data_IF_301326902906
#
_entry.id   IF_301326902906
#
_cell.length_a   1.000
_cell.length_b   1.000
_cell.length_c   1.000
_cell.angle_alpha   90.00
_cell.angle_beta   90.00
_cell.angle_gamma   90.00
#
_symmetry.space_group_name_H-M   'P 1'
#
loop_
_entity.id
_entity.type
_entity.pdbx_description
1 polymer ?
#
# COMPACT_ATOMS: atom_id res chain seq x y z
N UNK A 1 -3.81 1.17 14.87
CA UNK A 1 -2.68 0.09 14.43
C UNK A 1 -2.21 -0.40 13.03
N UNK A 2 -1.01 -0.05 12.29
CA UNK A 2 -0.67 -0.27 11.10
C UNK A 2 -0.79 -1.74 10.36
N UNK A 3 -1.35 -1.80 9.13
CA UNK A 3 -1.55 -3.47 8.89
C UNK A 3 -2.87 -3.78 9.58
N UNK A 4 -3.40 -3.14 10.46
CA UNK A 4 -4.78 -3.80 11.19
C UNK A 4 -5.62 -4.42 10.62
N UNK A 5 -6.36 -5.87 10.72
CA UNK A 5 -7.29 -6.58 9.95
C UNK A 5 -8.96 -5.71 9.70
N UNK A 6 -9.15 -5.55 8.44
CA UNK A 6 -10.48 -4.96 8.52
C UNK A 6 -11.59 -6.05 8.02
N UNK A 7 -12.36 -6.74 8.70
CA UNK A 7 -12.78 -8.03 8.97
C UNK A 7 -13.50 -8.72 7.33
N UNK A 8 -14.34 -7.07 7.14
CA UNK A 8 -14.98 -7.55 5.73
C UNK A 8 -13.85 -7.15 4.36
N UNK A 9 -12.93 -6.46 4.78
CA UNK A 9 -11.78 -6.41 3.78
C UNK A 9 -10.63 -6.58 3.32
N UNK A 10 -10.57 -7.23 1.84
CA UNK A 10 -8.76 -8.11 2.10
C UNK A 10 -7.73 -7.32 1.23
N UNK A 11 -6.94 -7.18 1.58
CA UNK A 11 -6.04 -6.19 0.91
C UNK A 11 -4.79 -6.95 0.49
N UNK A 12 -4.82 -7.15 -0.51
CA UNK A 12 -3.17 -7.67 -1.24
C UNK A 12 -2.47 -7.09 -2.07
N UNK A 13 -1.39 -7.15 -2.06
CA UNK A 13 -0.10 -6.33 -3.16
C UNK A 13 1.01 -7.61 -2.86
N UNK A 14 0.82 -8.57 -3.69
CA UNK A 14 1.88 -9.09 -4.08
C UNK A 14 3.55 -9.25 -4.55
N UNK A 15 4.36 -9.77 -3.69
CA UNK A 15 5.60 -9.07 -4.31
C UNK A 15 6.25 -9.24 -5.62
N UNK A 16 5.59 -10.21 -6.39
CA UNK A 16 5.74 -10.15 -8.05
C UNK A 16 5.29 -8.81 -8.50
N UNK A 17 4.31 -7.95 -8.00
CA UNK A 17 3.88 -6.83 -8.75
C UNK A 17 4.05 -5.41 -7.95
N UNK A 18 5.28 -5.87 -7.46
CA UNK A 18 6.31 -4.90 -6.53
C UNK A 18 7.22 -4.13 -7.69
N UNK A 19 7.94 -3.42 -7.95
CA UNK A 19 9.31 -3.02 -8.34
C UNK A 19 9.66 -1.54 -8.16
N UNK A 20 11.43 -1.81 -7.68
CA UNK A 20 11.95 -1.15 -7.23
C UNK A 20 13.50 -0.66 -8.10
N UNK A 21 13.28 0.60 -8.21
CA UNK A 21 14.18 1.03 -9.68
C UNK A 21 15.11 2.31 -9.41
N UNK A 22 16.25 2.56 -9.76
CA UNK A 22 16.54 3.89 -10.06
C UNK A 22 16.14 4.66 -11.46
N UNK A 23 15.29 5.82 -11.05
CA UNK A 23 15.52 6.32 -12.47
C UNK A 23 16.52 7.04 -12.88
N UNK A 24 16.58 7.08 -14.10
CA UNK A 24 17.65 8.01 -14.78
C UNK A 24 18.13 9.55 -14.16
N UNK A 25 17.15 10.33 -13.06
CA UNK A 25 17.66 11.23 -12.57
C UNK A 25 18.77 10.79 -11.16
N UNK A 26 19.13 9.73 -11.15
CA UNK A 26 19.72 9.26 -10.04
C UNK A 26 18.97 8.80 -8.65
N UNK A 27 16.98 9.53 -8.66
CA UNK A 27 16.32 9.02 -7.50
C UNK A 27 15.87 7.69 -7.38
N UNK A 28 15.44 6.44 -6.56
CA UNK A 28 14.81 5.63 -6.24
C UNK A 28 13.18 6.02 -6.47
N UNK A 29 12.76 4.87 -7.18
CA UNK A 29 11.65 4.74 -7.30
C UNK A 29 10.94 3.40 -6.75
N UNK A 30 9.98 3.27 -6.33
CA UNK A 30 8.78 2.07 -5.75
C UNK A 30 7.82 2.09 -6.19
N UNK A 31 7.34 1.00 -6.73
CA UNK A 31 5.85 0.72 -7.62
C UNK A 31 5.22 -0.26 -6.86
N UNK A 32 3.93 -0.72 -6.81
CA UNK A 32 3.07 -2.23 -6.39
C UNK A 32 1.90 -1.87 -6.87
N UNK A 33 1.70 -2.45 -7.14
CA UNK A 33 0.19 -2.76 -7.69
C UNK A 33 -0.88 -4.23 -6.67
N UNK A 34 -1.90 -3.86 -6.73
CA UNK A 34 -2.93 -4.54 -5.66
C UNK A 34 -4.14 -4.46 -5.53
N UNK A 35 -4.78 -5.02 -4.92
CA UNK A 35 -6.40 -5.32 -4.97
C UNK A 35 -6.82 -5.40 -3.77
N UNK A 36 -8.02 -4.53 -3.65
CA UNK A 36 -9.28 -4.66 -2.26
C UNK A 36 -10.62 -4.78 -2.77
N UNK A 37 -10.62 -5.69 -2.09
CA UNK A 37 -11.63 -6.97 -2.39
C UNK A 37 -12.86 -6.88 -0.88
N UNK A 38 -14.22 -6.58 -0.88
CA UNK A 38 -14.88 -6.65 0.21
C UNK A 38 -15.75 -7.89 0.10
N UNK A 39 -15.54 -9.23 1.14
CA UNK A 39 -15.86 -10.19 1.17
C UNK A 39 -17.06 -10.63 2.28
N UNK A 40 -17.28 -9.19 2.60
CA UNK A 40 -18.57 -9.45 3.47
C UNK A 40 -19.60 -9.15 2.77
N UNK A 41 -20.98 -8.87 3.25
CA UNK A 41 -21.86 -9.03 3.34
C UNK A 41 -22.86 -6.94 3.02
N UNK A 42 -21.96 -5.98 3.79
CA UNK A 42 -22.48 -5.41 3.44
C UNK A 42 -21.63 -4.22 2.59
N UNK A 43 -21.96 -3.18 2.21
CA UNK A 43 -20.76 -1.88 1.50
C UNK A 43 -19.84 -1.35 2.33
N UNK A 44 -18.96 -0.87 1.92
CA UNK A 44 -17.67 -0.66 3.00
C UNK A 44 -16.86 0.10 2.58
N UNK A 45 -16.54 1.10 3.42
CA UNK A 45 -16.03 2.37 3.03
C UNK A 45 -14.20 2.13 2.79
N UNK A 46 -13.74 2.36 2.19
CA UNK A 46 -12.77 1.83 1.75
C UNK A 46 -11.52 2.63 2.34
N UNK A 47 -10.46 2.17 3.34
CA UNK A 47 -9.68 3.61 4.58
C UNK A 47 -8.48 3.54 3.45
N UNK A 48 -7.99 4.51 3.55
CA UNK A 48 -6.52 4.64 3.16
C UNK A 48 -5.47 4.11 3.31
N UNK A 49 -4.98 3.55 2.47
CA UNK A 49 -3.87 2.47 2.15
C UNK A 49 -2.13 3.21 2.53
N UNK A 50 -1.02 2.96 3.24
CA UNK A 50 0.04 3.49 4.12
C UNK A 50 0.97 2.32 3.51
N UNK A 51 1.88 3.46 2.75
CA UNK A 51 3.02 2.57 2.38
C UNK A 51 4.25 3.13 3.97
N UNK A 52 4.65 1.89 4.35
CA UNK A 52 5.95 2.31 5.39
C UNK A 52 7.23 1.54 4.67
N UNK A 53 8.06 2.75 4.70
CA UNK A 53 9.53 2.37 4.35
C UNK A 53 10.40 2.10 5.53
N UNK A 54 11.25 0.90 5.73
CA UNK A 54 11.87 1.06 6.87
C UNK A 54 13.57 0.71 6.10
N UNK A 55 14.12 0.73 7.16
CA UNK A 55 16.32 0.59 6.78
C UNK A 55 16.37 -0.83 7.50
N UNK A 56 17.25 -0.79 7.48
CA UNK A 56 17.99 -2.21 7.59
C UNK A 56 17.66 -2.77 8.96
N UNK A 57 17.53 -1.29 10.42
CA UNK A 57 17.50 -2.27 11.68
C UNK A 57 16.17 -1.38 11.91
N UNK A 58 14.81 -1.51 10.95
CA UNK A 58 13.55 -1.84 10.81
C UNK A 58 13.08 -0.24 11.51
N UNK A 59 14.04 0.84 11.18
CA UNK A 59 13.30 2.22 11.30
C UNK A 59 12.65 2.98 10.28
N UNK A 60 11.49 3.15 10.71
CA UNK A 60 10.91 4.09 9.25
C UNK A 60 11.66 5.48 8.76
N UNK A 61 11.70 4.68 7.80
CA UNK A 61 12.58 6.37 6.92
C UNK A 61 11.76 7.13 5.90
N UNK A 62 10.43 6.50 5.66
CA UNK A 62 9.38 7.12 4.99
C UNK A 62 8.29 6.46 5.03
N UNK A 63 7.35 7.40 5.48
CA UNK A 63 5.76 6.54 4.80
C UNK A 63 4.99 7.20 3.83
N UNK A 64 4.24 7.03 2.86
CA UNK A 64 3.54 7.68 1.89
C UNK A 64 2.29 6.75 2.16
N UNK A 65 1.15 7.79 2.24
CA UNK A 65 -0.37 7.40 2.02
C UNK A 65 -0.96 7.83 0.40
N UNK A 66 -1.25 6.47 0.30
CA UNK A 66 -1.99 6.07 -0.92
C UNK A 66 -3.85 6.40 -0.63
N UNK A 67 -4.25 7.40 -1.66
CA UNK A 67 -5.69 7.35 -1.75
C UNK A 67 -6.48 6.28 -1.76
N UNK A 68 -7.41 5.83 -1.53
CA UNK A 68 -8.54 5.01 -2.34
C UNK A 68 -8.89 5.63 -3.38
N UNK A 69 -8.90 4.63 -4.60
CA UNK A 69 -9.37 5.06 -5.88
C UNK A 69 -10.89 5.29 -5.90
N UNK A 70 -12.02 4.77 -4.96
CA UNK A 70 -13.18 5.07 -4.77
C UNK A 70 -13.30 5.17 -3.38
N UNK A 71 -14.78 5.52 -2.77
CA UNK A 71 -15.22 5.56 -1.76
C UNK A 71 -15.37 4.70 -0.94
N UNK A 72 -15.83 3.62 -1.41
CA UNK A 72 -16.37 2.08 -1.14
C UNK A 72 -16.50 0.89 -2.14
N UNK A 73 -16.44 -0.11 -1.53
CA UNK A 73 -17.00 -1.16 -2.07
C UNK A 73 -18.09 -2.16 -1.91
N UNK A 74 -18.95 -2.46 -2.86
CA UNK A 74 -20.39 -3.39 -2.50
C UNK A 74 -19.76 -4.69 -2.31
N UNK A 75 -20.54 -5.25 -1.83
CA UNK A 75 -20.32 -6.81 -1.46
C UNK A 75 -19.77 -7.57 -2.53
N UNK A 76 -18.28 -8.49 -2.69
CA UNK A 76 -18.11 -8.97 -3.57
C UNK A 76 -17.63 -8.07 -4.68
N UNK A 77 -17.19 -7.06 -4.50
CA UNK A 77 -16.54 -5.94 -5.54
C UNK A 77 -15.28 -5.81 -5.05
N UNK A 78 -14.31 -5.83 -6.29
CA UNK A 78 -12.80 -5.42 -6.03
C UNK A 78 -12.25 -4.62 -6.88
N UNK A 79 -11.50 -3.79 -6.13
CA UNK A 79 -10.88 -2.66 -7.34
C UNK A 79 -9.52 -2.97 -7.17
N UNK A 80 -8.48 -2.28 -8.01
CA UNK A 80 -7.30 -2.18 -8.22
C UNK A 80 -6.49 -1.47 -8.11
N UNK A 81 -5.58 -1.21 -6.97
CA UNK A 81 -5.33 -0.18 -6.89
C UNK A 81 -3.43 0.27 -7.45
N UNK A 82 -2.97 1.31 -7.73
CA UNK A 82 -1.47 1.49 -7.80
C UNK A 82 -1.23 2.07 -7.16
N UNK A 83 0.31 2.09 -6.92
CA UNK A 83 0.92 3.07 -5.65
C UNK A 83 2.45 3.14 -5.86
N UNK A 84 3.01 4.37 -6.38
CA UNK A 84 4.11 4.74 -6.84
C UNK A 84 4.71 5.83 -5.49
N UNK A 85 5.76 5.26 -5.14
CA UNK A 85 6.63 6.58 -4.36
C UNK A 85 7.81 6.70 -5.19
N UNK A 86 8.30 8.15 -5.17
CA UNK A 86 9.27 8.66 -5.95
C UNK A 86 10.71 8.73 -4.45
N UNK A 87 11.73 9.51 -5.21
CA UNK A 87 12.57 9.94 -3.47
C UNK A 87 12.64 8.90 -2.44
N UNK A 88 12.48 7.54 -2.75
CA UNK A 88 13.19 6.53 -2.18
C UNK A 88 13.90 6.69 -1.26
N UNK A 89 14.55 6.93 -0.30
CA UNK A 89 15.60 7.04 0.23
C UNK A 89 16.43 6.00 0.43
N UNK A 90 17.70 5.52 -0.27
CA UNK A 90 18.91 4.38 -0.48
C UNK A 90 18.92 3.66 0.89
N UNK A 91 18.45 4.04 2.48
CA UNK A 91 18.71 3.66 3.22
C UNK A 91 17.25 2.47 3.80
N UNK A 92 16.40 2.92 2.19
CA UNK A 92 15.08 1.80 2.75
C UNK A 92 15.13 0.41 2.30
N UNK A 93 15.31 -0.68 3.02
CA UNK A 93 15.21 -2.01 2.53
C UNK A 93 13.82 -3.11 2.58
N UNK A 94 12.89 -2.52 3.23
CA UNK A 94 11.53 -3.07 3.46
C UNK A 94 10.50 -2.05 3.70
N UNK A 95 9.53 -2.36 2.08
CA UNK A 95 8.18 -1.79 2.41
C UNK A 95 7.15 -2.94 3.07
N UNK A 96 6.85 -2.16 3.79
CA UNK A 96 5.10 -2.13 4.30
C UNK A 96 4.11 -1.99 3.59
N UNK A 97 3.10 -2.78 3.42
CA UNK A 97 1.89 -2.00 2.53
C UNK A 97 0.56 -2.66 3.48
N UNK A 98 0.06 -1.45 3.85
CA UNK A 98 -1.26 -2.04 4.90
C UNK A 98 -2.15 -0.73 5.30
N UNK A 99 -3.04 -1.19 5.67
CA UNK A 99 -4.36 0.32 6.25
C UNK A 99 -3.69 1.46 7.39
N UNK A 100 -3.91 2.35 6.49
CA UNK A 100 -3.66 3.80 6.87
C UNK A 100 -4.11 3.16 8.54
N UNK A 101 -3.50 3.16 10.04
CA UNK A 101 -4.16 3.57 11.31
C UNK A 101 -5.17 4.72 11.35
N UNK A 102 -6.03 4.49 12.59
CA UNK A 102 -7.14 5.74 12.59
C UNK A 102 -6.50 6.46 13.94
#
# INVERSE_FOLDING_TARGET
>A
TFGADRPDLELSFPPEKQDRRQLPNGTEYFGASGTVSNVGKDVRAIPAILIVLRDSRDKVVKTWEVPAPQDELAPGESVTINAAVTDVPKSAKVAEIGWKPD
#
